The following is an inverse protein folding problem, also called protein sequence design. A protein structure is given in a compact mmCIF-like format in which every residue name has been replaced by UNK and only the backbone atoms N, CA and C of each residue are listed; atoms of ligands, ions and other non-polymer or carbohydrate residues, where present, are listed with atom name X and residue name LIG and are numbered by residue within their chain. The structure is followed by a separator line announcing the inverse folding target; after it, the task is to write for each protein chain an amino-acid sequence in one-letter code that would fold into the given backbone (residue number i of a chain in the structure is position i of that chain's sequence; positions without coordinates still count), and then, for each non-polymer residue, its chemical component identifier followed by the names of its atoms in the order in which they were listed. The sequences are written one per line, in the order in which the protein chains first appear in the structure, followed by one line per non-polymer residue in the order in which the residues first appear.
data_IF_266612381328
#
_entry.id   IF_266612381328
#
_cell.length_a   1.000
_cell.length_b   1.000
_cell.length_c   1.000
_cell.angle_alpha   90.00
_cell.angle_beta   90.00
_cell.angle_gamma   90.00
#
_symmetry.space_group_name_H-M   'P 1'
#
loop_
_entity.id
_entity.type
_entity.pdbx_description
1 polymer ?
#
# COMPACT_ATOMS: atom_id res chain seq x y z
N UNK A 1 -30.11 30.72 49.19
CA UNK A 1 -30.38 30.77 47.54
C UNK A 1 -29.31 31.13 47.07
N UNK A 2 -28.29 29.81 46.61
CA UNK A 2 -27.30 30.31 45.34
C UNK A 2 -27.47 28.91 44.55
N UNK A 3 -27.90 29.40 43.25
CA UNK A 3 -28.05 28.27 42.09
C UNK A 3 -26.48 27.64 41.47
N UNK A 4 -26.92 26.09 41.49
CA UNK A 4 -25.69 25.19 40.84
C UNK A 4 -25.47 25.69 39.51
N UNK A 5 -24.18 25.62 39.18
CA UNK A 5 -23.63 25.60 37.62
C UNK A 5 -22.95 24.28 37.57
N UNK A 6 -23.42 23.04 37.44
CA UNK A 6 -22.66 22.11 36.69
C UNK A 6 -23.43 21.08 36.07
N UNK A 7 -22.80 21.10 35.10
CA UNK A 7 -23.30 20.05 33.56
C UNK A 7 -23.28 21.01 32.38
N UNK A 8 -21.97 20.68 31.36
CA UNK A 8 -22.75 20.18 29.79
C UNK A 8 -20.94 21.04 29.51
N UNK A 9 -20.44 19.67 29.90
CA UNK A 9 -19.09 19.48 29.02
C UNK A 9 -18.94 17.67 29.06
N UNK A 10 -19.40 17.30 27.57
CA UNK A 10 -19.55 15.70 27.19
C UNK A 10 -19.97 15.72 26.00
N UNK A 11 -19.90 16.07 24.65
CA UNK A 11 -20.08 15.74 23.80
C UNK A 11 -19.54 16.60 22.52
N UNK A 12 -18.36 15.83 22.00
CA UNK A 12 -17.94 16.85 21.10
C UNK A 12 -16.18 15.86 20.91
N UNK A 13 -16.72 14.31 20.73
CA UNK A 13 -15.38 13.54 20.21
C UNK A 13 -15.71 12.98 18.90
N UNK A 14 -16.99 12.90 18.37
CA UNK A 14 -17.43 12.57 17.08
C UNK A 14 -16.93 12.89 16.03
N UNK A 15 -16.29 14.48 16.02
CA UNK A 15 -16.65 14.86 14.69
C UNK A 15 -15.15 15.01 14.09
N UNK A 16 -14.11 14.16 14.73
CA UNK A 16 -12.82 14.26 14.01
C UNK A 16 -12.61 13.36 13.50
N UNK A 17 -13.11 12.05 13.93
CA UNK A 17 -13.23 10.59 12.92
C UNK A 17 -13.62 10.86 11.30
N UNK A 18 -14.28 11.96 10.76
CA UNK A 18 -15.62 11.66 9.81
C UNK A 18 -14.67 12.90 8.88
N UNK A 19 -13.37 13.72 9.23
CA UNK A 19 -12.57 14.43 8.86
C UNK A 19 -11.34 13.83 7.83
N UNK A 20 -10.76 12.71 8.41
CA UNK A 20 -9.78 12.13 7.81
C UNK A 20 -10.32 10.96 6.53
N UNK A 21 -11.24 10.56 7.13
CA UNK A 21 -11.98 9.50 5.92
C UNK A 21 -12.73 9.87 4.93
N UNK A 22 -12.94 11.64 5.05
CA UNK A 22 -13.11 12.51 4.16
C UNK A 22 -12.24 13.15 2.89
N UNK A 23 -11.02 12.95 3.47
CA UNK A 23 -9.54 13.27 2.77
C UNK A 23 -9.47 12.24 1.67
N UNK A 24 -9.40 11.19 2.41
CA UNK A 24 -9.27 9.63 1.28
C UNK A 24 -10.74 9.89 0.15
N UNK A 25 -12.13 10.70 0.87
CA UNK A 25 -12.56 10.19 -0.58
C UNK A 25 -12.87 11.58 -1.42
N UNK A 26 -12.67 12.68 -1.23
CA UNK A 26 -11.91 13.64 -2.22
C UNK A 26 -11.24 13.85 -3.23
N UNK A 27 -10.33 12.89 -3.38
CA UNK A 27 -9.13 13.48 -4.28
C UNK A 27 -9.38 11.89 -5.18
N UNK A 28 -10.32 11.34 -5.07
CA UNK A 28 -10.45 9.88 -5.93
C UNK A 28 -11.38 10.84 -6.93
N UNK A 29 -12.23 12.17 -7.16
CA UNK A 29 -12.95 12.57 -8.42
C UNK A 29 -12.63 12.87 -9.49
N UNK A 30 -10.90 12.92 -9.96
CA UNK A 30 -9.75 13.03 -11.28
C UNK A 30 -8.87 12.34 -11.52
N UNK A 31 -9.12 11.04 -11.02
CA UNK A 31 -8.30 9.85 -12.44
C UNK A 31 -8.97 9.75 -12.95
N UNK A 32 -8.14 9.78 -14.21
CA UNK A 32 -8.47 9.25 -15.57
C UNK A 32 -8.83 7.89 -15.70
N UNK A 33 -10.31 7.86 -16.50
CA UNK A 33 -10.42 6.06 -16.61
C UNK A 33 -10.04 5.30 -17.40
N UNK A 34 -8.65 4.62 -16.54
CA UNK A 34 -8.18 3.99 -17.31
C UNK A 34 -6.59 2.95 -16.01
N UNK A 35 -6.72 4.16 -15.05
CA UNK A 35 -6.22 3.01 -13.77
C UNK A 35 -7.50 1.71 -13.21
N UNK A 36 -7.49 0.73 -13.64
CA UNK A 36 -8.15 -0.17 -12.54
C UNK A 36 -7.50 -0.28 -11.78
N UNK A 37 -8.54 0.01 -10.31
CA UNK A 37 -8.11 0.62 -9.24
C UNK A 37 -7.48 -0.97 -8.65
N UNK A 38 -6.06 -1.09 -8.49
CA UNK A 38 -5.38 -2.07 -7.53
C UNK A 38 -5.81 -2.77 -6.64
N UNK A 39 -6.17 -4.22 -6.40
CA UNK A 39 -7.00 -4.72 -5.00
C UNK A 39 -6.51 -4.22 -4.19
N UNK A 40 -7.04 -3.69 -3.61
CA UNK A 40 -7.18 -2.76 -2.05
C UNK A 40 -6.21 -3.15 -1.64
N UNK A 41 -4.61 -2.71 -1.39
CA UNK A 41 -3.98 -3.22 -0.43
C UNK A 41 -4.11 -3.54 1.30
N UNK A 42 -3.52 -4.54 2.22
CA UNK A 42 -4.50 -4.87 2.96
C UNK A 42 -4.37 -3.78 4.19
N UNK A 43 -3.57 -2.94 4.13
CA UNK A 43 -3.49 -1.04 4.68
C UNK A 43 -5.06 -0.70 4.75
N UNK A 44 -5.04 -0.65 3.04
CA UNK A 44 -6.48 -0.22 2.65
C UNK A 44 -7.54 -0.87 3.24
N UNK A 45 -8.14 -2.38 3.19
CA UNK A 45 -9.01 -2.81 3.44
C UNK A 45 -9.12 -2.70 4.54
N UNK A 46 -7.58 -2.61 5.94
CA UNK A 46 -8.22 -2.28 7.18
C UNK A 46 -8.77 -1.02 7.29
N UNK A 47 -8.56 -0.21 6.98
CA UNK A 47 -8.75 1.22 6.83
C UNK A 47 -10.27 1.40 6.52
N UNK A 48 -10.82 0.83 6.03
CA UNK A 48 -12.38 0.75 6.08
C UNK A 48 -13.38 -0.58 6.91
N UNK A 49 -12.38 -0.91 7.80
CA UNK A 49 -12.92 -2.03 8.67
C UNK A 49 -12.95 -1.87 9.84
N UNK A 50 -14.10 -2.24 10.82
CA UNK A 50 -14.98 -1.46 11.74
C UNK A 50 -14.09 -2.44 13.37
N UNK A 51 -14.21 -3.53 12.66
CA UNK A 51 -13.95 -5.22 13.65
C UNK A 51 -13.18 -5.88 12.56
N UNK A 52 -11.83 -5.95 12.97
CA UNK A 52 -10.53 -7.25 12.63
C UNK A 52 -10.40 -7.96 13.43
N UNK A 53 -10.86 -9.30 13.00
CA UNK A 53 -10.73 -10.64 14.33
C UNK A 53 -10.13 -11.57 13.74
N UNK A 54 -8.69 -12.35 13.91
CA UNK A 54 -8.40 -13.59 13.85
C UNK A 54 -9.09 -14.69 14.64
N UNK A 55 -9.50 -15.56 14.17
CA UNK A 55 -10.76 -16.63 14.00
C UNK A 55 -10.42 -18.20 13.52
N UNK A 56 -11.28 -19.01 14.41
CA UNK A 56 -10.96 -20.54 14.04
C UNK A 56 -12.46 -20.85 13.88
N UNK A 57 -12.50 -21.03 12.50
CA UNK A 57 -14.00 -21.47 12.37
C UNK A 57 -14.57 -22.86 12.61
N UNK A 58 -15.31 -23.08 13.21
CA UNK A 58 -15.92 -24.16 13.84
C UNK A 58 -17.07 -24.59 13.36
N UNK A 59 -18.18 -24.32 12.47
CA UNK A 59 -18.85 -24.99 11.85
C UNK A 59 -19.23 -23.98 10.44
N UNK A 60 -18.64 -24.47 8.93
CA UNK A 60 -19.08 -23.90 7.68
C UNK A 60 -20.10 -23.85 7.19
N UNK A 61 -21.13 -24.21 7.78
CA UNK A 61 -22.49 -24.29 7.08
C UNK A 61 -22.48 -22.90 6.28
N UNK A 62 -23.61 -23.99 5.34
CA UNK A 62 -24.05 -22.76 3.35
C UNK A 62 -24.86 -21.39 4.28
N UNK A 63 -25.09 -21.36 5.57
CA UNK A 63 -26.42 -20.33 5.81
C UNK A 63 -25.68 -19.17 6.32
N UNK A 64 -24.76 -19.79 7.75
CA UNK A 64 -23.79 -19.07 8.35
C UNK A 64 -22.73 -19.78 8.73
N UNK A 65 -21.63 -19.72 8.84
CA UNK A 65 -20.27 -19.45 9.71
C UNK A 65 -20.14 -19.46 10.74
N UNK A 66 -20.28 -20.22 11.62
CA UNK A 66 -19.27 -20.13 13.30
C UNK A 66 -17.87 -20.06 13.46
N UNK A 67 -17.83 -19.15 13.73
CA UNK A 67 -16.15 -18.93 14.03
C UNK A 67 -15.90 -18.76 15.70
N UNK A 68 -15.07 -19.74 16.49
CA UNK A 68 -14.39 -18.75 17.70
C UNK A 68 -13.17 -17.92 17.36
N UNK A 69 -13.26 -16.97 18.08
CA UNK A 69 -12.73 -15.30 18.02
C UNK A 69 -11.48 -16.00 19.32
N UNK A 70 -10.48 -16.02 18.30
CA UNK A 70 -8.94 -16.26 18.59
C UNK A 70 -8.38 -14.90 19.20
N UNK A 71 -8.54 -13.98 18.47
CA UNK A 71 -8.35 -12.47 18.44
C UNK A 71 -8.60 -11.40 18.03
N UNK A 72 -8.77 -10.11 19.07
CA UNK A 72 -9.24 -9.10 18.49
C UNK A 72 -8.73 -7.92 17.52
N UNK A 73 -7.68 -7.83 16.47
CA UNK A 73 -6.47 -7.57 16.01
C UNK A 73 -6.81 -6.08 15.65
N UNK A 74 -8.25 -5.58 15.40
CA UNK A 74 -8.62 -4.14 15.26
C UNK A 74 -10.22 -3.80 15.89
N UNK A 75 -10.67 -2.92 16.38
CA UNK A 75 -11.94 -2.54 17.13
C UNK A 75 -12.61 -2.93 18.63
N UNK A 76 -13.32 -3.65 19.13
CA UNK A 76 -13.57 -4.24 19.94
C UNK A 76 -14.74 -4.99 20.12
N UNK A 77 -14.50 -6.56 20.30
CA UNK A 77 -15.62 -7.56 20.63
C UNK A 77 -15.70 -7.90 21.81
N UNK A 78 -16.74 -8.89 22.48
CA UNK A 78 -16.01 -9.76 23.54
C UNK A 78 -16.52 -10.46 24.28
N UNK A 79 -17.19 -11.31 22.80
CA UNK A 79 -18.00 -12.68 22.64
C UNK A 79 -16.87 -13.51 22.52
N UNK A 80 -16.70 -14.78 22.77
CA UNK A 80 -15.79 -15.83 22.02
C UNK A 80 -15.94 -16.18 20.86
N UNK A 81 -17.14 -15.79 20.55
CA UNK A 81 -18.53 -16.71 19.13
C UNK A 81 -18.91 -15.89 18.42
N UNK A 82 -18.79 -15.56 16.88
CA UNK A 82 -19.64 -14.77 15.70
C UNK A 82 -19.93 -15.67 15.42
N UNK A 83 -20.74 -15.12 14.31
CA UNK A 83 -21.58 -15.35 12.92
C UNK A 83 -21.48 -15.00 11.61
N UNK A 84 -21.15 -15.34 11.18
CA UNK A 84 -20.59 -14.98 9.51
C UNK A 84 -21.99 -15.07 8.31
N UNK A 85 -22.54 -14.29 7.99
CA UNK A 85 -23.30 -14.05 7.01
C UNK A 85 -23.07 -13.98 5.43
N UNK A 86 -22.68 -14.85 4.44
CA UNK A 86 -21.72 -14.48 3.59
C UNK A 86 -22.78 -15.56 2.06
N UNK A 87 -23.76 -15.93 2.57
CA UNK A 87 -24.81 -16.48 1.68
C UNK A 87 -25.16 -15.53 0.14
N UNK A 88 -25.45 -14.86 0.56
CA UNK A 88 -25.98 -13.45 0.30
C UNK A 88 -25.16 -13.16 -0.61
N UNK A 89 -24.00 -12.72 -0.54
CA UNK A 89 -22.74 -12.48 -1.32
C UNK A 89 -22.18 -13.49 -2.04
N UNK A 90 -22.50 -14.64 -1.52
CA UNK A 90 -22.01 -16.20 -2.97
C UNK A 90 -23.16 -16.04 -3.59
N UNK A 91 -24.22 -15.59 -3.47
CA UNK A 91 -25.85 -15.80 -4.54
C UNK A 91 -25.18 -14.52 -5.77
N UNK A 92 -24.77 -13.32 -4.96
CA UNK A 92 -24.43 -11.74 -5.57
C UNK A 92 -23.51 -12.20 -7.11
N UNK A 93 -22.68 -13.14 -6.51
CA UNK A 93 -21.18 -12.82 -7.15
C UNK A 93 -20.98 -13.25 -8.63
N UNK A 94 -19.85 -12.67 -9.44
CA UNK A 94 -20.07 -12.99 -10.69
C UNK A 94 -19.89 -14.36 -11.01
N UNK A 95 -20.17 -14.41 -12.43
CA UNK A 95 -19.97 -16.39 -12.48
C UNK A 95 -18.56 -16.90 -12.57
N UNK A 96 -17.79 -15.95 -12.60
CA UNK A 96 -16.36 -16.51 -12.47
C UNK A 96 -15.88 -16.23 -11.29
N UNK A 97 -16.15 -15.63 -10.26
CA UNK A 97 -15.69 -15.28 -8.77
C UNK A 97 -15.14 -16.78 -7.75
N UNK A 98 -14.80 -17.19 -7.31
CA UNK A 98 -14.55 -17.76 -5.87
C UNK A 98 -15.60 -17.97 -5.12
N UNK A 99 -15.88 -19.18 -4.80
CA UNK A 99 -17.20 -18.93 -3.91
C UNK A 99 -16.26 -18.73 -2.27
N UNK A 100 -16.72 -17.57 -1.46
CA UNK A 100 -16.73 -17.95 0.02
C UNK A 100 -16.77 -19.30 0.44
N UNK A 101 -15.63 -19.84 0.80
CA UNK A 101 -15.96 -20.91 2.24
C UNK A 101 -15.19 -21.21 3.06
N UNK A 102 -15.91 -21.61 4.39
CA UNK A 102 -15.32 -21.81 5.69
C UNK A 102 -15.43 -22.85 5.96
N UNK A 103 -13.77 -24.01 5.79
CA UNK A 103 -13.88 -25.42 6.16
C UNK A 103 -13.63 -25.31 7.76
N UNK A 104 -13.91 -26.24 8.29
CA UNK A 104 -14.06 -26.26 9.67
C UNK A 104 -12.24 -26.96 10.52
N UNK A 105 -11.96 -25.92 11.61
CA UNK A 105 -10.48 -25.58 11.99
C UNK A 105 -9.77 -24.75 11.48
N UNK A 106 -10.61 -24.73 10.29
CA UNK A 106 -9.60 -23.37 9.84
C UNK A 106 -9.27 -21.93 10.07
N UNK A 107 -8.25 -21.52 10.11
CA UNK A 107 -7.55 -20.71 10.81
C UNK A 107 -7.51 -19.30 9.58
N UNK A 108 -8.62 -18.07 9.61
CA UNK A 108 -8.66 -17.01 8.85
C UNK A 108 -7.93 -15.02 10.04
N UNK A 109 -7.95 -14.42 9.32
CA UNK A 109 -8.58 -13.19 9.12
C UNK A 109 -9.23 -12.91 8.80
N UNK A 110 -10.93 -12.48 9.23
CA UNK A 110 -11.51 -11.65 8.96
C UNK A 110 -11.79 -10.01 8.79
N UNK A 111 -12.22 -9.71 8.16
CA UNK A 111 -12.82 -8.15 8.01
C UNK A 111 -14.02 -7.78 8.30
N UNK A 112 -14.91 -7.24 9.00
CA UNK A 112 -16.35 -7.48 9.49
C UNK A 112 -16.72 -6.16 9.39
N UNK A 113 -18.04 -6.11 8.93
CA UNK A 113 -19.08 -5.29 9.23
C UNK A 113 -20.26 -5.95 10.05
N UNK A 114 -20.98 -4.94 10.86
CA UNK A 114 -22.19 -5.62 11.65
C UNK A 114 -23.50 -6.14 10.23
N UNK A 115 -24.14 -6.90 10.53
CA UNK A 115 -25.44 -6.96 9.85
C UNK A 115 -26.67 -6.22 10.16
N UNK A 116 -26.78 -5.17 9.58
CA UNK A 116 -27.60 -4.38 9.44
C UNK A 116 -29.25 -4.65 8.87
N UNK A 117 -30.61 -4.26 9.04
CA UNK A 117 -31.92 -4.65 8.58
C UNK A 117 -31.65 -3.39 8.00
N UNK A 118 -33.18 -3.19 7.03
CA UNK A 118 -33.78 -2.22 6.63
C UNK A 118 -33.70 -0.60 7.17
N UNK A 119 -33.68 -0.70 8.34
CA UNK A 119 -33.51 0.61 9.40
C UNK A 119 -32.27 0.60 9.52
N UNK A 120 -31.17 -0.01 9.30
CA UNK A 120 -30.00 -0.02 9.93
C UNK A 120 -29.55 -0.43 10.94
N UNK A 121 -30.41 -1.20 11.92
CA UNK A 121 -30.45 -1.48 13.10
C UNK A 121 -29.38 -2.76 12.97
N UNK A 122 -28.45 -2.93 13.72
CA UNK A 122 -27.43 -4.21 13.48
C UNK A 122 -28.99 -5.31 13.73
N UNK A 123 -28.87 -6.56 13.26
CA UNK A 123 -30.10 -7.79 13.11
C UNK A 123 -29.06 -8.48 14.18
N UNK A 124 -28.21 -8.79 15.14
CA UNK A 124 -28.07 -9.03 16.10
C UNK A 124 -26.31 -8.57 16.30
N UNK A 125 -26.19 -8.90 17.74
CA UNK A 125 -24.42 -8.00 18.42
C UNK A 125 -23.53 -8.96 17.85
N UNK A 126 -23.75 -10.31 17.27
CA UNK A 126 -22.59 -11.22 17.31
C UNK A 126 -22.39 -11.82 15.58
N UNK A 127 -23.71 -10.87 14.68
CA UNK A 127 -23.60 -11.15 12.99
C UNK A 127 -23.00 -10.80 12.69
N UNK A 128 -22.39 -10.42 11.88
CA UNK A 128 -20.94 -9.87 10.44
C UNK A 128 -21.33 -10.15 8.86
N UNK A 129 -20.45 -9.55 8.37
CA UNK A 129 -20.80 -9.71 6.93
C UNK A 129 -19.09 -9.41 6.88
N UNK A 130 -19.06 -10.14 5.58
CA UNK A 130 -17.50 -9.54 5.41
C UNK A 130 -16.95 -8.53 4.56
N UNK A 131 -16.30 -7.68 4.94
CA UNK A 131 -15.87 -6.46 3.94
C UNK A 131 -15.07 -6.67 2.91
N UNK A 132 -15.89 -6.05 1.37
CA UNK A 132 -15.10 -6.37 0.42
C UNK A 132 -15.75 -7.63 0.09
N UNK A 133 -16.58 -8.56 0.78
CA UNK A 133 -17.01 -9.57 0.14
C UNK A 133 -15.68 -11.27 0.08
N UNK A 134 -15.25 -11.25 -1.09
CA UNK A 134 -14.35 -12.11 -0.43
C UNK A 134 -12.65 -11.69 -0.29
N UNK A 135 -12.55 -10.60 -0.24
CA UNK A 135 -11.20 -9.93 0.17
C UNK A 135 -11.27 -9.70 1.49
N UNK A 136 -12.23 -9.52 2.22
CA UNK A 136 -12.49 -9.80 3.82
C UNK A 136 -12.29 -10.89 4.73
N UNK A 137 -11.63 -12.18 3.88
CA UNK A 137 -11.33 -13.26 3.96
C UNK A 137 -9.84 -13.72 3.64
N UNK A 138 -9.08 -13.58 5.29
CA UNK A 138 -7.60 -14.28 4.61
C UNK A 138 -7.58 -15.35 5.41
N UNK A 139 -7.56 -16.32 4.35
CA UNK A 139 -6.95 -17.65 4.91
C UNK A 139 -5.29 -17.92 5.24
N UNK A 140 -5.56 -18.07 6.85
CA UNK A 140 -3.79 -18.36 7.51
C UNK A 140 -3.28 -19.67 6.99
N UNK A 141 -2.16 -19.69 6.04
CA UNK A 141 -1.79 -20.83 5.81
C UNK A 141 -0.90 -21.58 6.77
N UNK A 142 -0.70 -22.23 7.15
CA UNK A 142 -0.01 -23.21 8.41
C UNK A 142 1.63 -22.76 8.36
N UNK A 143 2.62 -22.26 7.43
CA UNK A 143 3.68 -21.07 7.45
C UNK A 143 3.01 -19.71 6.86
N UNK A 144 3.65 -18.97 8.30
CA UNK A 144 3.56 -17.59 7.95
C UNK A 144 1.79 -16.94 8.43
N UNK A 145 1.32 -17.70 8.55
CA UNK A 145 0.27 -16.94 9.80
C UNK A 145 0.69 -16.11 10.65
N UNK A 146 1.84 -16.03 11.76
CA UNK A 146 1.69 -15.61 12.44
C UNK A 146 2.64 -14.20 11.88
N UNK A 147 3.26 -13.91 10.44
CA UNK A 147 3.58 -13.15 9.95
C UNK A 147 2.71 -11.76 9.17
N UNK A 148 1.47 -12.94 8.79
CA UNK A 148 0.30 -12.22 8.33
C UNK A 148 -0.32 -11.43 9.85
N UNK A 149 -0.76 -12.17 10.86
CA UNK A 149 -1.01 -12.20 11.99
C UNK A 149 -0.63 -10.64 12.60
N UNK A 150 0.45 -10.38 12.78
CA UNK A 150 2.15 -9.41 12.92
C UNK A 150 1.59 -8.48 11.70
N UNK A 151 1.86 -8.33 11.27
CA UNK A 151 1.46 -7.76 9.94
C UNK A 151 -0.26 -6.54 10.13
N UNK A 152 -1.29 -7.38 10.28
CA UNK A 152 -2.27 -6.46 10.43
C UNK A 152 -2.46 -5.83 11.81
N UNK A 153 -1.63 -6.34 13.07
CA UNK A 153 -1.48 -5.81 14.40
C UNK A 153 -0.65 -4.26 14.50
N UNK A 154 0.36 -4.87 13.43
CA UNK A 154 1.21 -3.10 12.86
C UNK A 154 0.85 -2.51 12.42
N UNK A 155 -0.05 -2.70 11.17
CA UNK A 155 -0.99 -1.87 10.40
C UNK A 155 -2.36 -1.17 11.08
N UNK A 156 -2.45 -2.18 11.75
CA UNK A 156 -3.91 -1.41 12.61
C UNK A 156 -3.57 -0.41 13.79
N UNK A 157 -2.47 -0.88 13.91
CA UNK A 157 -1.20 0.19 15.50
C UNK A 157 -1.10 1.96 14.45
N UNK A 158 -0.58 1.51 13.33
CA UNK A 158 -0.18 3.08 12.40
C UNK A 158 -1.49 3.35 11.91
N UNK A 159 -2.98 2.95 11.65
CA UNK A 159 -4.00 3.24 11.93
C UNK A 159 -4.71 4.46 12.85
N UNK A 160 -4.46 3.86 14.37
CA UNK A 160 -4.49 4.49 15.85
C UNK A 160 -4.16 5.89 15.56
N UNK A 161 -2.80 6.16 14.67
CA UNK A 161 -1.69 7.37 15.15
C UNK A 161 -3.34 8.66 14.95
N UNK A 162 -3.09 9.35 15.39
CA UNK A 162 -3.95 10.53 15.10
C UNK A 162 -3.04 11.74 14.49
N UNK A 163 -1.75 11.61 14.70
CA UNK A 163 -0.70 12.72 13.74
C UNK A 163 -0.03 12.33 12.54
N UNK A 164 -0.29 12.72 11.84
CA UNK A 164 -0.04 12.38 10.14
C UNK A 164 1.31 12.75 10.22
N UNK A 165 2.31 13.33 10.57
CA UNK A 165 3.98 13.44 10.41
C UNK A 165 4.22 11.96 11.06
N UNK A 166 3.89 11.56 12.12
CA UNK A 166 3.95 9.78 12.83
C UNK A 166 3.74 9.30 12.24
N UNK A 167 2.44 9.25 11.62
CA UNK A 167 2.01 8.16 10.21
C UNK A 167 2.67 8.08 8.81
N UNK A 168 3.03 9.39 8.89
CA UNK A 168 3.89 8.94 7.34
C UNK A 168 5.30 9.03 8.21
N UNK A 169 6.39 8.66 9.43
CA UNK A 169 7.48 8.56 9.68
C UNK A 169 7.12 7.13 9.49
N UNK A 170 5.88 6.38 10.06
CA UNK A 170 6.03 4.86 10.16
C UNK A 170 5.91 4.26 8.78
N UNK A 171 5.00 4.94 7.65
CA UNK A 171 5.06 3.98 6.37
C UNK A 171 6.47 3.77 6.00
N UNK A 172 6.93 5.43 6.10
CA UNK A 172 8.82 4.90 6.05
C UNK A 172 9.53 3.74 6.67
N UNK A 173 9.35 3.59 8.12
CA UNK A 173 10.07 2.35 8.89
C UNK A 173 9.55 1.21 8.14
N UNK A 174 8.26 1.17 7.76
CA UNK A 174 7.79 -0.42 7.18
C UNK A 174 8.84 -0.95 5.98
N UNK A 175 9.72 -0.13 5.43
CA UNK A 175 10.49 -0.49 4.46
C UNK A 175 11.50 -1.23 5.19
N UNK A 176 12.60 -1.12 6.90
CA UNK A 176 13.09 -1.45 7.17
C UNK A 176 12.49 -3.32 7.95
N UNK A 177 11.28 -3.42 7.66
CA UNK A 177 10.85 -4.55 8.33
C UNK A 177 11.06 -5.64 7.49
N UNK A 178 11.31 -6.80 8.21
CA UNK A 178 11.74 -8.24 7.52
C UNK A 178 10.40 -8.78 6.87
N UNK A 179 9.08 -8.18 7.32
CA UNK A 179 7.96 -8.89 6.66
C UNK A 179 7.73 -8.31 5.30
N UNK A 180 7.17 -9.05 4.01
CA UNK A 180 6.78 -8.83 3.33
C UNK A 180 5.62 -7.82 2.81
N UNK A 181 4.84 -8.21 3.49
CA UNK A 181 3.51 -7.87 3.51
C UNK A 181 3.48 -6.04 4.17
N UNK A 182 4.51 -6.02 5.00
CA UNK A 182 4.20 -4.58 5.73
C UNK A 182 5.97 -3.66 4.96
N UNK A 183 6.37 -4.33 4.38
CA UNK A 183 7.37 -3.84 3.47
C UNK A 183 6.35 -3.14 2.01
N UNK A 184 5.82 -4.19 1.06
CA UNK A 184 4.76 -3.86 0.42
C UNK A 184 3.58 -2.79 0.42
N UNK A 185 3.31 -2.41 1.87
CA UNK A 185 2.42 -1.34 2.52
C UNK A 185 3.37 -0.36 2.61
N UNK A 186 4.31 -0.27 3.09
CA UNK A 186 5.51 1.01 2.89
C UNK A 186 5.50 1.88 1.43
N UNK A 187 6.22 0.95 0.31
CA UNK A 187 5.81 0.89 -0.73
C UNK A 187 4.83 2.16 -1.27
N UNK A 188 3.45 1.09 -1.51
CA UNK A 188 2.47 1.69 -1.47
C UNK A 188 2.02 2.74 -1.19
N UNK A 189 2.28 3.10 0.37
CA UNK A 189 1.65 4.35 0.95
C UNK A 189 2.91 5.40 0.55
N UNK A 190 4.39 5.15 0.26
CA UNK A 190 5.04 5.90 0.06
C UNK A 190 5.06 6.92 -1.52
N UNK A 191 4.89 6.00 -2.47
CA UNK A 191 4.03 6.16 -3.55
C UNK A 191 2.98 7.13 -3.52
N UNK A 192 2.11 6.66 -3.18
CA UNK A 192 0.99 7.15 -2.79
C UNK A 192 0.73 8.29 -2.31
N UNK A 193 1.69 8.95 -1.26
CA UNK A 193 1.42 9.64 -0.50
C UNK A 193 2.53 10.92 -1.03
N UNK A 194 3.61 10.16 -1.81
CA UNK A 194 4.96 11.05 -2.55
C UNK A 194 5.66 11.25 -0.73
N UNK A 195 5.87 10.59 -0.14
CA UNK A 195 6.86 10.51 1.01
C UNK A 195 8.07 10.22 0.50
N UNK A 196 8.69 9.95 -0.27
CA UNK A 196 10.49 9.85 -0.89
C UNK A 196 11.16 10.43 0.11
N UNK A 197 12.05 10.43 0.88
CA UNK A 197 13.33 11.15 1.09
C UNK A 197 14.80 10.87 0.61
N UNK A 198 15.76 11.76 0.58
CA UNK A 198 17.05 11.21 0.40
C UNK A 198 17.43 9.98 1.47
N UNK A 199 17.20 9.94 2.79
CA UNK A 199 17.65 8.89 3.80
C UNK A 199 17.39 7.88 3.43
N UNK A 200 16.26 7.59 2.59
CA UNK A 200 15.90 6.25 2.16
C UNK A 200 16.32 5.66 1.06
N UNK A 201 17.50 6.55 0.00
CA UNK A 201 18.20 5.57 -1.23
C UNK A 201 19.10 4.48 -0.43
N UNK A 202 20.13 4.63 0.74
CA UNK A 202 20.53 3.40 0.72
C UNK A 202 19.33 2.14 0.67
N UNK A 203 18.74 2.08 2.02
CA UNK A 203 17.63 1.14 2.02
C UNK A 203 17.12 0.86 0.85
N UNK A 204 17.09 1.73 -0.46
CA UNK A 204 16.21 1.71 -1.16
C UNK A 204 16.95 0.58 -2.42
N UNK A 205 19.01 0.93 -2.44
CA UNK A 205 19.70 0.50 -3.11
C UNK A 205 19.83 -1.22 -2.91
N UNK A 206 19.54 -1.39 -1.31
CA UNK A 206 19.75 -2.97 -0.92
C UNK A 206 18.29 -3.73 -1.23
N UNK A 207 17.02 -3.22 -1.98
CA UNK A 207 15.98 -3.54 -2.70
C UNK A 207 16.11 -4.11 -4.02
N UNK A 208 17.22 -3.11 -4.54
CA UNK A 208 17.33 -3.95 -6.42
C UNK A 208 17.97 -5.23 -6.20
N UNK A 209 18.79 -5.55 -5.28
CA UNK A 209 19.29 -7.63 -5.15
C UNK A 209 17.87 -8.35 -4.29
N UNK A 210 16.65 -7.74 -3.89
CA UNK A 210 15.84 -8.37 -3.85
C UNK A 210 15.30 -9.70 -5.25
N UNK A 211 14.99 -10.82 -4.88
CA UNK A 211 14.63 -12.29 -5.64
C UNK A 211 13.04 -11.58 -5.90
N UNK A 212 12.22 -10.97 -5.60
CA UNK A 212 11.13 -10.53 -6.26
C UNK A 212 11.42 -9.31 -6.86
N UNK A 213 10.61 -9.36 -7.85
CA UNK A 213 10.60 -8.13 -8.91
C UNK A 213 9.55 -6.59 -8.67
N UNK A 214 8.49 -7.16 -8.09
CA UNK A 214 7.73 -6.34 -7.80
C UNK A 214 8.78 -5.07 -6.51
N UNK A 215 9.40 -5.84 -5.85
CA UNK A 215 10.19 -4.99 -4.74
C UNK A 215 11.46 -3.90 -5.28
N UNK A 216 12.62 -4.82 -5.86
CA UNK A 216 13.05 -3.82 -6.99
C UNK A 216 12.82 -2.76 -7.66
N UNK A 217 11.45 -2.72 -8.74
CA UNK A 217 11.00 -1.80 -8.92
C UNK A 217 10.11 -1.12 -8.45
N UNK A 218 9.43 -1.32 -7.25
CA UNK A 218 8.54 -0.31 -6.35
C UNK A 218 10.14 0.64 -5.88
N UNK A 219 10.91 -0.15 -4.83
CA UNK A 219 11.99 1.21 -4.84
C UNK A 219 12.36 2.11 -5.65
N UNK A 220 12.83 1.21 -7.07
CA UNK A 220 13.27 2.64 -8.51
C UNK A 220 11.90 3.34 -8.55
N UNK A 221 10.68 3.41 -8.38
CA UNK A 221 9.80 4.10 -8.45
C UNK A 221 9.67 5.45 -7.10
N UNK A 222 10.16 4.71 -6.00
CA UNK A 222 10.49 5.42 -5.26
C UNK A 222 11.76 6.14 -4.96
N UNK A 223 12.83 5.64 -5.81
CA UNK A 223 14.10 6.66 -5.93
C UNK A 223 13.63 7.98 -7.09
N UNK A 224 12.96 7.63 -8.08
CA UNK A 224 12.89 7.93 -9.49
C UNK A 224 12.06 9.79 -8.50
N UNK A 225 10.72 9.28 -7.03
CA UNK A 225 9.83 10.14 -6.70
C UNK A 225 10.96 11.09 -5.85
N UNK A 226 12.12 10.37 -5.49
CA UNK A 226 13.49 11.14 -4.58
C UNK A 226 14.10 12.33 -5.63
N UNK A 227 14.71 11.55 -6.47
CA UNK A 227 15.32 12.41 -7.25
C UNK A 227 14.81 13.38 -7.90
N UNK A 228 13.36 13.27 -8.38
CA UNK A 228 12.79 14.51 -8.60
C UNK A 228 12.88 15.83 -7.99
N UNK A 229 12.21 15.34 -6.89
CA UNK A 229 12.56 16.57 -5.65
C UNK A 229 13.57 16.60 -5.22
N UNK A 230 14.91 15.85 -5.03
CA UNK A 230 15.90 16.64 -4.81
C UNK A 230 16.17 17.21 -6.17
N UNK A 231 16.61 17.17 -6.50
CA UNK A 231 16.83 17.89 -8.29
C UNK A 231 16.15 19.17 -8.13
N UNK A 232 14.92 19.46 -7.95
CA UNK A 232 14.22 20.55 -7.74
C UNK A 232 14.57 21.67 -6.59
N UNK A 233 14.50 20.37 -5.62
CA UNK A 233 15.29 21.78 -4.43
C UNK A 233 17.09 21.49 -4.58
N UNK A 234 17.54 21.34 -5.29
CA UNK A 234 18.66 21.42 -5.68
C UNK A 234 19.72 20.74 -3.99
N UNK A 235 18.67 19.33 -3.82
CA UNK A 235 19.57 18.56 -2.28
C UNK A 235 20.49 17.63 -2.69
N UNK A 236 21.43 17.58 -2.41
CA UNK A 236 22.53 16.48 -2.58
C UNK A 236 21.96 14.94 -1.85
N UNK A 237 22.13 14.53 -3.07
CA UNK A 237 21.58 12.75 -2.77
C UNK A 237 22.59 11.99 -1.38
N UNK A 238 23.73 12.34 -1.57
CA UNK A 238 25.42 11.68 -1.11
C UNK A 238 25.23 10.77 -1.68
N UNK A 239 26.79 10.28 -2.35
CA UNK A 239 27.19 9.16 -2.80
C UNK A 239 26.60 8.70 -4.30
N UNK A 240 26.57 9.90 -4.55
CA UNK A 240 26.02 9.79 -6.25
C UNK A 240 26.44 8.65 -7.48
N UNK A 241 27.45 8.71 -7.42
CA UNK A 241 29.05 7.82 -8.33
C UNK A 241 28.02 6.17 -8.42
N UNK A 242 27.64 5.91 -6.88
CA UNK A 242 27.09 4.19 -6.45
C UNK A 242 26.17 4.41 -6.99
N UNK A 243 25.20 5.48 -6.74
CA UNK A 243 23.60 5.47 -7.21
C UNK A 243 23.21 5.06 -8.30
N UNK A 244 24.53 5.83 -9.73
CA UNK A 244 24.42 5.89 -10.55
C UNK A 244 24.79 4.62 -11.16
N UNK A 245 26.18 4.08 -10.89
CA UNK A 245 26.56 2.86 -10.70
C UNK A 245 24.95 1.43 -10.55
N UNK A 246 24.89 1.55 -9.49
CA UNK A 246 23.71 0.75 -9.47
C UNK A 246 22.58 0.56 -10.16
N UNK A 247 22.54 1.71 -10.39
CA UNK A 247 21.39 2.34 -11.34
C UNK A 247 21.25 1.72 -13.20
N UNK A 248 22.65 1.46 -13.15
CA UNK A 248 22.82 1.73 -14.51
C UNK A 248 23.32 -0.12 -14.66
N UNK A 249 23.59 -0.51 -13.62
CA UNK A 249 23.69 -2.01 -13.73
C UNK A 249 22.10 -3.12 -13.67
N UNK A 250 21.26 -2.09 -13.07
CA UNK A 250 19.96 -2.87 -13.14
C UNK A 250 19.04 -2.39 -14.40
N UNK A 251 19.20 -1.05 -15.10
CA UNK A 251 18.74 -1.16 -16.62
C UNK A 251 19.12 -1.59 -17.64
N UNK A 252 20.43 -2.22 -17.49
CA UNK A 252 21.42 -3.24 -18.49
C UNK A 252 21.15 -4.49 -18.37
N UNK A 253 20.88 -4.66 -17.29
CA UNK A 253 21.18 -6.65 -17.08
C UNK A 253 19.86 -7.11 -16.06
N UNK A 254 19.03 -6.25 -15.60
CA UNK A 254 18.05 -6.98 -14.37
C UNK A 254 16.84 -7.87 -15.49
N UNK A 255 16.67 -9.19 -15.23
CA UNK A 255 15.95 -10.41 -16.32
C UNK A 255 14.70 -9.74 -16.39
N UNK A 256 14.04 -8.77 -14.94
CA UNK A 256 12.33 -8.29 -15.80
C UNK A 256 12.10 -6.64 -16.60
N UNK A 257 12.15 -6.80 -17.86
CA UNK A 257 11.61 -5.93 -18.37
C UNK A 257 11.73 -4.42 -17.86
N UNK A 258 10.11 -4.62 -17.18
CA UNK A 258 9.59 -3.58 -16.14
C UNK A 258 10.44 -2.95 -14.73
N UNK A 259 11.60 -3.82 -14.85
CA UNK A 259 12.11 -3.13 -13.72
C UNK A 259 13.41 -2.09 -14.64
N UNK A 260 14.32 -2.71 -15.53
CA UNK A 260 14.90 -1.73 -16.76
C UNK A 260 14.14 -0.97 -17.06
N UNK A 261 13.08 -1.04 -17.39
CA UNK A 261 12.29 0.58 -17.47
C UNK A 261 11.86 1.68 -15.85
N UNK A 262 11.81 1.04 -15.37
CA UNK A 262 11.89 1.59 -13.93
C UNK A 262 13.09 2.29 -13.43
N UNK A 263 14.28 1.56 -13.72
CA UNK A 263 15.88 2.28 -13.68
C UNK A 263 15.99 3.26 -14.61
N UNK A 264 15.65 3.38 -15.86
CA UNK A 264 15.86 3.73 -16.89
C UNK A 264 14.81 5.56 -16.55
N UNK A 265 14.17 5.37 -15.59
CA UNK A 265 13.00 6.39 -15.39
C UNK A 265 13.78 7.36 -14.20
N UNK A 266 14.39 6.04 -13.40
CA UNK A 266 14.81 6.74 -12.22
C UNK A 266 16.75 7.59 -12.82
N UNK A 267 17.09 7.24 -13.75
CA UNK A 267 18.62 7.59 -14.22
C UNK A 267 18.10 8.77 -14.72
N UNK A 268 16.57 9.17 -15.74
CA UNK A 268 16.40 10.17 -16.39
C UNK A 268 15.71 11.22 -15.06
N UNK A 269 15.35 10.83 -13.95
CA UNK A 269 14.93 11.49 -12.81
C UNK A 269 16.15 12.10 -11.77
N UNK A 270 16.84 11.57 -12.05
CA UNK A 270 18.45 11.82 -11.17
C UNK A 270 18.80 13.18 -12.36
N UNK A 271 19.08 12.97 -13.78
CA UNK A 271 19.43 13.97 -14.69
C UNK A 271 20.91 14.46 -15.18
N UNK A 272 21.98 13.33 -14.53
CA UNK A 272 22.97 13.41 -14.90
C UNK A 272 23.44 13.19 -16.17
N UNK A 273 24.21 13.96 -16.61
CA UNK A 273 24.63 14.20 -18.59
C UNK A 273 25.49 12.81 -18.47
N UNK A 274 25.98 11.97 -17.68
CA UNK A 274 26.91 11.37 -17.71
C UNK A 274 26.42 9.79 -18.26
N UNK A 275 25.20 9.70 -17.45
CA UNK A 275 24.03 8.17 -18.14
C UNK A 275 24.61 8.34 -19.17
N UNK A 276 24.22 9.38 -20.21
CA UNK A 276 23.66 9.29 -21.66
C UNK A 276 24.46 8.88 -22.89
N UNK A 277 25.50 7.93 -22.42
CA UNK A 277 26.06 7.11 -23.38
C UNK A 277 25.77 5.56 -23.29
N UNK A 278 25.38 5.29 -21.79
CA UNK A 278 24.95 3.98 -21.45
C UNK A 278 23.20 4.09 -22.26
N UNK A 279 22.65 5.37 -21.03
CA UNK A 279 21.12 5.28 -21.61
C UNK A 279 20.62 5.04 -23.49
N UNK A 280 22.22 5.14 -24.11
CA UNK A 280 22.32 5.11 -25.64
C UNK A 280 22.37 3.51 -25.76
N UNK A 281 23.04 2.97 -25.51
CA UNK A 281 23.77 1.99 -25.29
C UNK A 281 21.78 0.86 -25.45
N UNK A 282 21.65 1.17 -24.08
CA UNK A 282 20.10 0.43 -23.99
C UNK A 282 19.00 1.04 -24.70
N UNK A 283 18.71 1.71 -25.43
CA UNK A 283 18.05 2.37 -26.54
C UNK A 283 18.33 2.01 -27.83
N UNK A 284 19.73 1.36 -28.12
CA UNK A 284 19.48 0.36 -29.38
C UNK A 284 19.84 -1.19 -29.22
N UNK A 285 20.28 -1.53 -27.74
CA UNK A 285 20.42 -3.24 -27.75
C UNK A 285 19.92 -3.75 -26.37
N UNK A 286 18.83 -3.08 -26.03
CA UNK A 286 18.33 -3.55 -25.14
C UNK A 286 16.72 -5.01 -26.05
N UNK A 287 16.70 -5.78 -25.28
CA UNK A 287 15.47 -7.12 -26.22
C UNK A 287 14.22 -6.54 -26.12
N UNK A 288 13.88 -5.77 -25.12
CA UNK A 288 12.39 -5.29 -24.53
C UNK A 288 12.34 -3.92 -25.59
N UNK A 289 11.09 -3.84 -26.51
CA UNK A 289 10.90 -2.86 -27.44
C UNK A 289 10.60 -1.43 -26.17
N UNK A 290 9.81 -1.89 -25.19
CA UNK A 290 9.20 -1.04 -24.32
C UNK A 290 10.89 -0.27 -23.21
N UNK A 291 11.87 -1.23 -22.99
CA UNK A 291 12.90 -0.60 -22.32
C UNK A 291 13.47 0.30 -23.55
N UNK A 292 14.08 -0.11 -24.98
CA UNK A 292 14.33 0.81 -25.55
C UNK A 292 13.70 2.39 -26.02
N UNK A 293 12.47 1.82 -26.30
CA UNK A 293 11.57 3.45 -25.78
C UNK A 293 11.54 4.27 -24.89
N UNK A 294 11.62 3.45 -23.86
CA UNK A 294 11.60 4.59 -22.24
C UNK A 294 13.43 5.47 -22.40
N UNK A 295 14.22 4.50 -22.70
CA UNK A 295 15.83 4.62 -23.04
C UNK A 295 15.94 5.97 -23.88
N UNK A 296 15.48 5.90 -25.19
CA UNK A 296 15.54 6.98 -26.15
C UNK A 296 14.03 8.02 -26.12
N UNK A 297 13.39 7.86 -25.18
CA UNK A 297 12.74 9.20 -24.34
C UNK A 297 13.81 9.66 -23.68
N UNK A 298 14.15 9.02 -22.23
CA UNK A 298 15.36 9.79 -21.48
C UNK A 298 16.31 10.23 -21.85
N UNK A 299 17.13 9.98 -23.33
CA UNK A 299 18.51 10.53 -24.32
C UNK A 299 18.16 11.58 -24.34
N UNK A 300 16.45 11.74 -25.22
CA UNK A 300 16.15 13.21 -25.72
C UNK A 300 15.46 14.28 -24.42
N UNK A 301 15.21 13.70 -23.58
CA UNK A 301 15.16 14.76 -22.51
C UNK A 301 16.32 15.55 -21.77
N UNK A 302 17.32 14.23 -21.50
CA UNK A 302 18.60 14.80 -20.92
C UNK A 302 18.89 15.97 -21.99
N UNK A 303 19.26 15.39 -22.95
CA UNK A 303 20.25 16.31 -24.23
C UNK A 303 19.11 17.60 -24.42
N UNK A 304 18.02 17.78 -23.87
CA UNK A 304 17.06 19.19 -24.31
C UNK A 304 17.84 19.69 -22.52
N UNK A 305 17.50 19.55 -21.74
CA UNK A 305 18.30 19.79 -20.82
C UNK A 305 19.31 20.34 -20.28
N UNK A 306 20.25 19.50 -21.27
CA UNK A 306 21.97 19.94 -21.38
C UNK A 306 22.18 21.25 -21.99
N UNK A 307 21.17 21.17 -23.71
CA UNK A 307 20.99 22.17 -23.91
C UNK A 307 20.05 23.80 -23.41
N UNK A 308 19.41 23.41 -22.81
CA UNK A 308 18.89 24.65 -22.10
C UNK A 308 19.57 25.29 -21.02
N UNK A 309 20.66 24.36 -20.46
CA UNK A 309 21.65 25.03 -19.93
C UNK A 309 22.80 25.77 -20.12
N UNK A 310 23.20 25.31 -21.48
CA UNK A 310 24.00 25.83 -22.35
C UNK A 310 23.96 27.29 -22.64
N UNK A 311 22.63 28.09 -22.53
CA UNK A 311 22.37 29.22 -23.41
C UNK A 311 23.02 30.39 -22.40
N UNK A 312 23.28 31.10 -22.89
CA UNK A 312 23.72 32.51 -21.95
C UNK A 312 22.72 33.21 -22.18
N UNK A 313 22.47 33.74 -20.61
CA UNK A 313 21.40 34.96 -20.77
C UNK A 313 21.75 36.28 -21.35
N UNK A 314 20.95 36.78 -22.22
CA UNK A 314 20.77 38.34 -23.08
C UNK A 314 21.86 39.28 -22.08
#
# INVERSE_FOLDING_TARGET
MIPSLTRSILRSVGGFRRMVAGLALALGLLLPAGLSASPDTLYERLAYTDLVVHVRTLDGTLRLAECQVVEVLKGSYERDKLFIAFRADNTQRENFRDRIVFFDEQESILLLTPVRDSLGHPRAPNRFRLVGKLNGKIDLPQEGAQATIDAVRRLSAIQKLTDIHQTWAAYRLLLLETNPILVETGFAQILKFRLGNPELVPTLLEFLDSRDDRFRRAALEVQTQIFRKSRRDEEPLGNEDHVVARLLTVAMEDPTPLVRVAAVQALNAYGRPDVLAALQQVARDDPSQFVRYEATVSVYRLRREEGSAQKPAP
#
